data_IF_993806056750
#
_entry.id   IF_993806056750
#
_cell.length_a   1.000
_cell.length_b   1.000
_cell.length_c   1.000
_cell.angle_alpha   90.00
_cell.angle_beta   90.00
_cell.angle_gamma   90.00
#
_symmetry.space_group_name_H-M   'P 1'
#
loop_
_entity.id
_entity.type
_entity.pdbx_description
1 polymer ?
#
# COMPACT_ATOMS: atom_id res chain seq x y z
N UNK A 1 8.81 9.06 9.83
CA UNK A 1 8.14 8.14 9.09
C UNK A 1 6.44 8.33 7.80
N UNK A 2 6.44 7.02 6.63
CA UNK A 2 5.08 8.16 6.03
C UNK A 2 5.31 6.33 5.84
N UNK A 3 4.22 5.79 6.85
CA UNK A 3 3.61 4.32 6.81
C UNK A 3 2.40 4.75 6.22
N UNK A 4 1.99 3.91 5.51
CA UNK A 4 0.84 3.72 4.89
C UNK A 4 0.09 2.28 5.05
N UNK A 5 -1.39 2.32 4.99
CA UNK A 5 -1.97 0.86 5.00
C UNK A 5 -2.84 0.35 3.49
N UNK A 6 -2.78 -0.88 3.08
CA UNK A 6 -3.52 -1.30 2.16
C UNK A 6 -4.76 -1.68 2.47
N UNK A 7 -6.18 -1.27 2.23
CA UNK A 7 -6.87 -1.74 2.60
C UNK A 7 -8.03 -1.95 1.38
N UNK A 8 -9.13 -2.67 1.48
CA UNK A 8 -9.71 -3.50 0.71
C UNK A 8 -11.50 -3.50 1.53
N UNK A 9 -12.21 -3.30 0.79
CA UNK A 9 -13.69 -3.17 0.64
C UNK A 9 -14.63 -3.92 0.03
N UNK A 10 -15.67 -4.78 0.00
CA UNK A 10 -16.68 -4.69 -1.28
C UNK A 10 -18.23 -4.05 -0.41
N UNK A 11 -19.01 -4.44 -1.58
CA UNK A 11 -20.27 -3.59 -1.30
C UNK A 11 -21.59 -3.67 -0.42
N UNK A 12 -20.55 -4.98 0.26
CA UNK A 12 -21.93 -5.47 1.86
C UNK A 12 -21.10 -5.16 2.91
N UNK A 13 -20.11 -3.87 3.40
CA UNK A 13 -19.64 -3.54 3.98
C UNK A 13 -18.29 -4.48 4.83
N UNK A 14 -18.33 -5.33 4.03
CA UNK A 14 -16.93 -6.02 4.64
C UNK A 14 -15.46 -5.09 3.86
N UNK A 15 -14.86 -5.34 5.07
CA UNK A 15 -13.06 -4.28 4.87
C UNK A 15 -11.96 -5.36 5.48
N UNK A 16 -11.13 -5.22 4.55
CA UNK A 16 -10.09 -6.02 5.36
C UNK A 16 -8.52 -5.28 5.11
N UNK A 17 -7.89 -5.35 5.88
CA UNK A 17 -5.78 -4.50 5.07
C UNK A 17 -5.88 -5.71 4.95
N UNK A 18 -4.47 -5.29 4.01
CA UNK A 18 -3.49 -5.77 3.56
C UNK A 18 -2.15 -5.38 4.17
N UNK A 19 -2.04 -5.31 5.94
CA UNK A 19 -0.90 -4.53 6.30
C UNK A 19 -0.19 -3.29 5.55
N UNK A 20 0.85 -3.00 6.12
CA UNK A 20 1.18 -1.38 6.02
C UNK A 20 2.65 -1.58 5.18
N UNK A 21 2.73 -0.48 4.09
CA UNK A 21 4.18 0.17 3.82
C UNK A 21 4.84 0.91 4.11
N UNK A 22 6.33 1.06 4.02
CA UNK A 22 7.01 1.90 4.42
C UNK A 22 7.36 2.61 3.42
N UNK A 23 6.85 3.91 3.09
CA UNK A 23 7.15 4.96 2.06
C UNK A 23 8.21 6.12 2.34
N UNK A 24 8.64 5.94 3.33
CA UNK A 24 9.84 6.96 4.22
C UNK A 24 10.51 7.79 3.12
N UNK A 25 11.24 6.64 2.22
CA UNK A 25 12.25 6.85 1.35
C UNK A 25 12.13 8.08 -0.02
N UNK A 26 11.95 9.16 0.15
CA UNK A 26 11.47 10.00 -0.25
C UNK A 26 12.16 10.91 -0.92
N UNK A 27 12.00 11.65 -2.34
CA UNK A 27 12.87 12.79 -2.74
C UNK A 27 11.68 13.73 -2.97
N UNK A 28 11.65 14.73 -2.23
CA UNK A 28 10.87 16.33 -2.34
C UNK A 28 9.36 15.80 -2.52
N UNK A 29 9.06 14.69 -1.39
CA UNK A 29 7.54 14.56 -1.31
C UNK A 29 7.15 13.31 -2.33
N UNK A 30 8.42 12.70 -3.78
CA UNK A 30 8.04 11.81 -4.14
C UNK A 30 8.75 10.25 -3.62
N UNK A 31 7.81 9.72 -3.54
CA UNK A 31 8.11 7.94 -3.16
C UNK A 31 9.14 7.80 -3.77
N UNK A 32 9.78 6.97 -3.41
CA UNK A 32 11.47 6.19 -4.13
C UNK A 32 11.83 5.01 -4.28
N UNK A 33 11.43 4.57 -2.73
CA UNK A 33 11.74 3.02 -2.34
C UNK A 33 10.30 3.21 -1.52
N UNK A 34 9.83 1.79 -1.64
CA UNK A 34 8.95 1.53 -1.10
C UNK A 34 8.72 0.03 -0.33
N UNK A 35 8.26 -0.33 0.88
CA UNK A 35 8.65 -1.69 1.70
C UNK A 35 7.14 -2.14 2.18
N UNK A 36 7.57 -3.22 2.02
CA UNK A 36 6.30 -4.37 2.44
C UNK A 36 7.03 -5.50 3.28
N UNK A 37 6.24 -5.86 4.65
CA UNK A 37 6.20 -4.39 5.83
C UNK A 37 6.85 -3.48 6.02
N UNK A 38 6.01 -2.69 6.81
CA UNK A 38 7.15 -1.81 7.33
C UNK A 38 8.44 -2.38 8.11
N UNK A 39 9.74 -2.33 8.15
CA UNK A 39 10.59 -2.52 8.87
C UNK A 39 10.74 -2.14 10.35
N UNK A 40 11.23 -2.59 11.18
CA UNK A 40 11.29 -2.46 12.61
C UNK A 40 10.14 -1.51 12.73
N UNK A 41 9.21 -2.12 13.02
CA UNK A 41 7.83 -1.31 13.38
C UNK A 41 7.50 -1.98 14.68
N UNK A 42 7.43 -1.63 15.48
CA UNK A 42 6.74 -2.38 16.53
C UNK A 42 5.14 -3.04 16.65
N UNK A 43 4.83 -3.97 17.35
CA UNK A 43 3.34 -4.81 16.60
C UNK A 43 2.54 -4.21 17.46
N UNK A 44 2.49 -3.27 18.29
CA UNK A 44 1.13 -3.02 19.16
C UNK A 44 1.31 -1.50 18.31
N UNK A 45 1.82 -0.55 17.63
CA UNK A 45 2.11 0.35 16.68
C UNK A 45 1.95 -0.26 15.50
N UNK A 46 1.57 -1.22 14.88
CA UNK A 46 0.90 -1.65 13.58
C UNK A 46 -0.24 -1.93 14.10
N UNK A 47 -0.40 -2.50 15.26
CA UNK A 47 -2.05 -2.70 14.88
C UNK A 47 -2.93 -1.48 15.21
N UNK A 48 -2.30 -0.75 15.74
CA UNK A 48 -2.80 0.31 15.96
C UNK A 48 -3.61 1.35 14.41
N UNK A 49 -2.46 1.17 13.56
CA UNK A 49 -2.03 1.62 12.22
C UNK A 49 -3.02 1.21 11.22
N UNK A 50 -3.23 -0.79 11.47
CA UNK A 50 -3.98 -1.05 10.94
C UNK A 50 -5.62 -0.92 11.31
N UNK A 51 -5.87 -0.96 12.58
CA UNK A 51 -7.35 -0.84 13.06
C UNK A 51 -7.33 0.50 12.80
N UNK A 52 -6.58 1.80 12.77
CA UNK A 52 -7.35 2.96 12.73
C UNK A 52 -7.63 3.07 11.21
N UNK A 53 -6.79 2.31 10.27
CA UNK A 53 -7.51 2.67 9.03
C UNK A 53 -8.55 1.54 8.54
N UNK A 54 -8.90 0.73 9.33
CA UNK A 54 -10.25 -0.18 8.79
C UNK A 54 -11.27 0.91 9.53
N UNK A 55 -10.83 1.42 10.66
CA UNK A 55 -12.31 2.37 11.41
C UNK A 55 -12.44 3.31 10.39
N UNK A 56 -11.59 4.19 10.00
CA UNK A 56 -11.77 5.36 9.43
C UNK A 56 -12.44 4.53 8.11
N UNK A 57 -12.06 4.06 7.06
CA UNK A 57 -12.52 3.16 5.74
C UNK A 57 -14.34 2.80 6.28
N UNK A 58 -13.75 2.35 7.61
CA UNK A 58 -15.87 1.35 8.36
C UNK A 58 -16.23 2.73 8.00
N UNK A 59 -16.25 4.07 8.69
CA UNK A 59 -17.31 4.93 8.60
C UNK A 59 -17.60 5.69 7.73
N UNK A 60 -16.80 5.69 6.38
CA UNK A 60 -17.48 6.02 5.63
C UNK A 60 -17.99 4.90 4.24
N UNK A 61 -18.06 3.56 4.45
CA UNK A 61 -18.64 2.61 3.94
C UNK A 61 -17.78 2.67 2.90
N UNK A 62 -16.18 2.45 2.21
CA UNK A 62 -15.48 2.54 1.91
C UNK A 62 -15.69 0.91 0.78
N UNK A 63 -15.57 0.99 -0.24
CA UNK A 63 -15.78 -0.17 -1.25
C UNK A 63 -14.34 0.01 -2.13
N UNK A 64 -13.79 -1.07 -2.72
CA UNK A 64 -13.13 -1.45 -3.91
C UNK A 64 -11.70 -1.37 -2.66
N UNK A 65 -10.45 -0.95 -3.47
CA UNK A 65 -9.02 -1.44 -2.74
C UNK A 65 -8.73 0.34 -2.68
N UNK A 66 -8.17 0.78 -1.46
CA UNK A 66 -7.69 1.70 -1.64
C UNK A 66 -6.30 2.22 -0.27
N UNK A 67 -5.69 3.08 -0.11
CA UNK A 67 -4.77 3.14 1.05
C UNK A 67 -4.90 4.51 2.06
N UNK A 68 -4.98 3.84 2.65
CA UNK A 68 -4.93 4.75 4.30
C UNK A 68 -3.19 5.11 4.78
N UNK A 69 -2.89 6.70 4.42
CA UNK A 69 -1.18 6.98 5.16
C UNK A 69 -1.50 7.89 6.01
N UNK A 70 -0.19 7.83 6.70
CA UNK A 70 -0.08 8.24 8.01
C UNK A 70 1.37 8.97 7.99
N UNK A 71 2.10 9.59 9.10
CA UNK A 71 2.76 10.06 9.72
C UNK A 71 3.04 9.69 10.67
N UNK A 72 4.01 8.89 10.79
CA UNK A 72 4.65 8.44 13.02
C UNK A 72 5.71 8.71 13.00
N UNK A 73 5.65 9.27 13.86
CA UNK A 73 6.76 10.16 14.96
C UNK A 73 7.77 8.67 15.16
N UNK A 74 8.99 9.77 15.92
CA UNK A 74 10.07 8.69 16.68
C UNK A 74 9.67 8.00 17.72
N UNK A 75 8.38 8.58 18.82
CA UNK A 75 7.78 8.45 20.13
C UNK A 75 6.77 7.12 19.69
N UNK A 76 6.50 6.52 18.50
CA UNK A 76 5.02 5.86 17.82
C UNK A 76 4.09 5.98 18.12
N UNK A 77 3.69 7.69 17.63
CA UNK A 77 2.59 8.57 17.49
C UNK A 77 2.33 8.53 16.08
N UNK A 78 1.04 7.81 15.53
CA UNK A 78 0.57 7.94 14.06
C UNK A 78 -0.04 9.09 13.83
N UNK A 79 -0.54 9.97 12.95
CA UNK A 79 -1.42 10.91 12.21
C UNK A 79 -1.61 10.69 11.07
N UNK A 80 -2.78 10.68 10.68
CA UNK A 80 -3.85 10.63 9.35
C UNK A 80 -3.48 11.53 8.69
N UNK A 81 -3.17 11.27 7.25
CA UNK A 81 -2.78 12.38 6.35
C UNK A 81 -3.69 12.29 5.45
N UNK A 82 -4.09 11.15 4.61
CA UNK A 82 -5.24 11.33 3.03
C UNK A 82 -5.29 10.25 3.02
N UNK A 83 -6.09 9.80 2.21
CA UNK A 83 -6.79 8.50 1.72
C UNK A 83 -6.84 8.58 0.35
N UNK A 84 -5.64 7.12 -0.50
CA UNK A 84 -5.45 6.91 -2.11
C UNK A 84 -6.68 6.44 -2.58
N UNK A 85 -8.18 6.82 -2.87
CA UNK A 85 -9.01 5.89 -3.28
C UNK A 85 -9.12 5.07 -4.62
N UNK A 86 -7.76 4.59 -4.65
CA UNK A 86 -7.41 3.86 -6.35
C UNK A 86 -6.07 3.11 -5.70
N UNK A 87 -6.04 1.81 -7.01
CA UNK A 87 -4.55 1.64 -6.49
C UNK A 87 -3.56 2.54 -6.66
N UNK A 88 -2.62 2.34 -5.57
CA UNK A 88 -1.32 2.81 -6.09
C UNK A 88 -0.11 1.98 -7.11
N UNK A 89 1.05 2.46 -6.93
CA UNK A 89 2.08 2.62 -7.85
C UNK A 89 2.57 0.78 -6.62
N UNK A 90 3.24 0.99 -5.80
CA UNK A 90 3.98 0.36 -4.84
C UNK A 90 2.88 -0.38 -4.52
N UNK A 91 1.69 -0.79 -4.57
CA UNK A 91 0.56 -2.04 -4.34
C UNK A 91 1.47 -3.34 -4.59
N UNK A 92 2.44 -3.57 -5.55
CA UNK A 92 3.16 -4.71 -5.78
C UNK A 92 3.84 -5.46 -4.60
N UNK A 93 4.30 -4.63 -3.38
CA UNK A 93 5.05 -5.40 -2.74
C UNK A 93 4.08 -5.90 -2.01
N UNK A 94 3.32 -5.16 -1.51
CA UNK A 94 2.00 -5.75 -0.68
C UNK A 94 1.16 -6.97 -1.43
N UNK A 95 1.25 -7.41 -2.85
CA UNK A 95 0.87 -8.42 -3.46
C UNK A 95 1.44 -9.63 -3.19
N UNK A 96 3.27 -9.30 -3.59
CA UNK A 96 4.04 -10.07 -3.06
C UNK A 96 4.30 -10.92 -1.70
N UNK A 97 4.13 -10.25 -0.30
CA UNK A 97 4.24 -10.59 0.63
C UNK A 97 2.77 -11.13 1.35
N UNK A 98 1.53 -10.59 0.80
CA UNK A 98 0.64 -11.66 0.93
C UNK A 98 -0.27 -12.71 -0.04
N UNK A 99 0.82 -12.76 -1.08
CA UNK A 99 -0.07 -13.45 -2.45
C UNK A 99 -1.36 -13.10 -3.02
N UNK A 100 -1.71 -12.09 -2.76
CA UNK A 100 -3.24 -11.73 -2.85
C UNK A 100 -3.02 -10.52 -4.54
N UNK A 101 -3.49 -10.75 -5.52
CA UNK A 101 -3.83 -10.21 -6.54
C UNK A 101 -4.77 -8.82 -6.51
N UNK A 102 -4.30 -7.59 -6.21
CA UNK A 102 -5.14 -6.79 -5.82
C UNK A 102 -6.10 -6.29 -6.77
N UNK A 103 -5.01 -5.96 -8.61
CA UNK A 103 -6.31 -5.94 -9.74
C UNK A 103 -7.37 -6.42 -9.72
N UNK A 104 -6.75 -8.08 -9.84
CA UNK A 104 -7.79 -9.28 -9.91
C UNK A 104 -9.18 -9.26 -8.71
N UNK A 105 -8.93 -8.94 -7.52
CA UNK A 105 -9.45 -8.44 -6.48
C UNK A 105 -10.24 -7.17 -6.70
N UNK A 106 -10.06 -5.92 -7.50
CA UNK A 106 -10.63 -4.67 -7.52
C UNK A 106 -12.09 -4.70 -8.43
N UNK A 107 -11.53 -5.63 -9.94
CA UNK A 107 -12.57 -6.47 -10.54
C UNK A 107 -13.23 -7.09 -10.28
N UNK A 108 -12.97 -8.15 -9.34
CA UNK A 108 -14.00 -8.93 -8.75
C UNK A 108 -15.02 -8.39 -8.10
N UNK A 109 -14.33 -7.41 -6.91
CA UNK A 109 -15.35 -6.20 -6.07
C UNK A 109 -16.21 -5.29 -7.16
N UNK A 110 -15.65 -5.04 -7.92
CA UNK A 110 -16.84 -4.24 -9.09
C UNK A 110 -17.49 -5.28 -9.78
N UNK A 111 -17.68 -6.03 -10.07
CA UNK A 111 -18.69 -7.31 -10.54
C UNK A 111 -20.07 -7.70 -9.06
N UNK A 112 -19.56 -7.22 -8.48
CA UNK A 112 -20.09 -7.50 -7.24
C UNK A 112 -20.11 -9.01 -5.94
N UNK A 113 -18.74 -9.59 -6.20
CA UNK A 113 -18.38 -10.17 -5.22
C UNK A 113 -18.12 -9.93 -4.14
N UNK A 114 -18.53 -10.59 -3.09
CA UNK A 114 -18.26 -10.49 -1.50
C UNK A 114 -16.53 -10.81 -1.20
N UNK A 115 -15.96 -10.31 -0.31
CA UNK A 115 -15.30 -10.45 -0.18
C UNK A 115 -14.65 -12.11 0.88
N UNK A 116 -15.72 -12.71 1.28
CA UNK A 116 -15.55 -14.14 1.93
C UNK A 116 -15.89 -14.72 0.79
N UNK A 117 -16.49 -14.95 -0.75
CA UNK A 117 -16.65 -15.45 -2.20
C UNK A 117 -14.86 -15.21 -2.43
N UNK A 118 -14.70 -14.27 -2.39
CA UNK A 118 -13.49 -14.09 -2.98
C UNK A 118 -12.25 -15.02 -2.18
N UNK A 119 -12.41 -15.50 -1.01
CA UNK A 119 -11.39 -15.70 0.24
C UNK A 119 -10.40 -15.38 0.37
N UNK A 120 -11.05 -13.61 0.79
CA UNK A 120 -10.30 -12.89 1.39
C UNK A 120 -11.12 -12.16 2.43
N UNK A 121 -10.71 -13.13 3.95
CA UNK A 121 -11.17 -12.91 5.07
C UNK A 121 -9.67 -12.52 5.87
N UNK A 122 -10.04 -11.12 6.80
CA UNK A 122 -8.98 -10.76 7.74
C UNK A 122 -7.90 -11.96 8.15
N UNK A 123 -8.35 -13.00 8.84
CA UNK A 123 -7.82 -14.37 9.14
C UNK A 123 -7.16 -14.86 8.32
N UNK A 124 -7.34 -15.14 6.81
CA UNK A 124 -6.86 -15.96 5.61
C UNK A 124 -5.45 -14.72 5.59
N UNK A 125 -5.22 -13.50 5.47
CA UNK A 125 -4.22 -12.71 5.18
C UNK A 125 -3.30 -12.78 6.04
N UNK A 126 -2.01 -13.65 5.55
CA UNK A 126 -0.62 -13.51 6.20
C UNK A 126 0.60 -13.45 5.22
N UNK A 127 1.53 -12.29 6.01
CA UNK A 127 2.39 -12.12 6.01
C UNK A 127 3.99 -12.98 5.12
N UNK A 128 3.99 -13.28 4.21
CA UNK A 128 5.32 -14.28 3.72
C UNK A 128 6.58 -13.17 3.58
N UNK A 129 7.48 -13.20 4.23
CA UNK A 129 8.75 -12.34 4.07
C UNK A 129 8.75 -11.24 3.94
N UNK A 130 9.60 -10.33 2.80
CA UNK A 130 9.40 -8.78 3.02
C UNK A 130 9.84 -8.50 1.45
N UNK A 131 9.05 -7.34 1.06
CA UNK A 131 9.28 -6.76 -1.10
C UNK A 131 10.24 -5.39 -0.61
N UNK A 132 10.44 -5.23 -1.54
CA UNK A 132 11.17 -4.43 -2.14
C UNK A 132 10.93 -3.68 -3.21
N UNK A 133 10.19 -2.41 -3.47
CA UNK A 133 9.76 -1.87 -4.99
C UNK A 133 11.04 -0.36 -4.94
N UNK A 134 11.51 -0.67 -6.13
CA UNK A 134 12.24 0.26 -6.93
C UNK A 134 12.12 0.83 -8.29
N UNK A 135 11.84 2.17 -8.48
CA UNK A 135 11.72 2.21 -9.51
C UNK A 135 12.58 2.90 -10.23
N UNK A 136 13.08 2.46 -11.61
CA UNK A 136 14.28 2.68 -12.25
C UNK A 136 13.52 3.92 -13.56
N UNK A 137 13.81 4.96 -13.36
CA UNK A 137 13.20 6.37 -14.14
C UNK A 137 14.37 6.52 -15.45
N UNK A 138 14.54 7.62 -16.10
CA UNK A 138 15.30 8.32 -16.98
C UNK A 138 15.75 9.12 -16.44
N UNK A 139 15.21 9.45 -15.43
CA UNK A 139 15.98 10.92 -14.40
C UNK A 139 17.61 10.47 -14.27
N UNK A 140 18.81 11.66 -14.56
CA UNK A 140 19.71 11.28 -14.47
C UNK A 140 20.47 12.36 -13.13
N UNK A 141 21.01 11.77 -12.55
CA UNK A 141 21.43 12.32 -10.73
C UNK A 141 22.50 13.39 -10.80
N UNK A 142 23.65 13.23 -12.09
CA UNK A 142 24.26 14.08 -12.41
C UNK A 142 23.59 15.47 -13.02
N UNK A 143 22.78 15.39 -13.68
CA UNK A 143 22.00 16.69 -14.39
C UNK A 143 20.56 16.87 -13.40
N UNK A 144 20.75 16.52 -11.73
CA UNK A 144 19.68 17.05 -10.92
C UNK A 144 18.46 16.19 -10.93
N UNK A 145 18.74 14.87 -11.38
CA UNK A 145 17.36 14.53 -11.71
C UNK A 145 16.38 15.15 -12.80
N UNK A 146 16.96 15.62 -14.16
CA UNK A 146 16.03 15.86 -15.05
C UNK A 146 15.96 14.54 -15.59
N UNK A 147 14.63 14.18 -16.29
CA UNK A 147 14.33 13.45 -17.06
C UNK A 147 14.73 13.28 -18.28
N UNK A 148 15.65 12.15 -18.97
CA UNK A 148 16.15 12.22 -20.14
C UNK A 148 15.44 11.17 -21.22
N UNK A 149 15.53 11.82 -22.36
CA UNK A 149 14.49 11.28 -23.51
C UNK A 149 15.88 10.96 -24.56
N UNK A 150 15.18 9.99 -25.21
CA UNK A 150 15.96 9.13 -26.90
C UNK A 150 15.16 7.47 -26.80
N UNK A 151 16.12 7.07 -27.85
CA UNK A 151 15.52 5.69 -28.17
C UNK A 151 16.39 4.85 -27.12
N UNK A 152 15.44 3.72 -26.50
CA UNK A 152 16.41 2.85 -25.80
C UNK A 152 17.00 1.89 -27.01
N UNK A 153 18.62 1.92 -26.60
CA UNK A 153 18.91 0.87 -28.14
C UNK A 153 18.94 -1.03 -27.55
N UNK A 154 19.24 -1.07 -26.20
CA UNK A 154 19.53 -2.03 -25.90
C UNK A 154 18.70 -1.97 -24.27
N UNK A 155 17.73 -2.93 -24.28
CA UNK A 155 17.06 -3.41 -22.63
C UNK A 155 17.31 -4.31 -22.38
N UNK A 156 17.95 -4.73 -21.03
CA UNK A 156 17.69 -6.73 -20.34
C UNK A 156 17.10 -6.33 -19.34
#
# INVERSE_FOLDING_TARGET
>A
RHIEVQIMGDKYGNLIHLYERDCSVQRRHQKVVELAPAPVLDEAIRQNLLKDALRLCKEVGYSNVGTVEFLLDSKGNHYFMEVNARLQVEHTVTEEITGVDLVQAQVRIAEGKKLEELRLTQDQINVKGTAIQCRVTTEDPAMGFQPDSGRIEVFR
#
